data_IF_750444916038
#
_entry.id   IF_750444916038
#
_cell.length_a   1.000
_cell.length_b   1.000
_cell.length_c   1.000
_cell.angle_alpha   90.00
_cell.angle_beta   90.00
_cell.angle_gamma   90.00
#
_symmetry.space_group_name_H-M   'P 1'
#
loop_
_entity.id
_entity.type
_entity.pdbx_description
1 polymer ?
#
# COMPACT_ATOMS: atom_id res chain seq x y z
N UNK A 1 -13.00 -6.15 10.26
CA UNK A 1 -11.49 -5.49 10.78
C UNK A 1 -10.55 -6.95 10.41
N UNK A 2 -11.12 -7.65 10.68
CA UNK A 2 -10.96 -9.47 10.15
C UNK A 2 -11.20 -10.37 9.38
N UNK A 3 -12.80 -9.65 8.92
CA UNK A 3 -13.82 -10.37 8.20
C UNK A 3 -13.58 -10.19 6.86
N UNK A 4 -12.75 -11.77 5.98
CA UNK A 4 -12.77 -11.56 4.66
C UNK A 4 -11.11 -11.36 3.98
N UNK A 5 -11.05 -12.52 3.21
CA UNK A 5 -9.66 -13.20 2.64
C UNK A 5 -8.72 -14.18 3.51
N UNK A 6 -8.18 -14.80 2.89
CA UNK A 6 -7.37 -15.66 3.42
C UNK A 6 -6.36 -15.33 4.67
N UNK A 7 -6.46 -16.36 5.92
CA UNK A 7 -5.56 -15.85 7.23
C UNK A 7 -5.11 -15.12 6.76
N UNK A 8 -3.96 -15.88 6.25
CA UNK A 8 -2.25 -15.29 6.12
C UNK A 8 -2.29 -14.10 5.46
N UNK A 9 -2.90 -13.97 4.78
CA UNK A 9 -2.99 -12.00 4.38
C UNK A 9 -3.53 -11.43 5.40
N UNK A 10 -4.71 -11.52 6.08
CA UNK A 10 -5.30 -11.17 7.46
C UNK A 10 -3.61 -10.37 8.11
N UNK A 11 -2.85 -11.58 8.20
CA UNK A 11 -1.86 -11.47 9.56
C UNK A 11 -0.81 -11.21 9.15
N UNK A 12 -0.16 -11.24 8.02
CA UNK A 12 0.77 -10.43 6.60
C UNK A 12 0.19 -8.94 7.05
N UNK A 13 -1.14 -8.60 6.59
CA UNK A 13 -1.52 -7.10 6.82
C UNK A 13 -1.33 -6.48 8.14
N UNK A 14 -1.92 -7.02 9.33
CA UNK A 14 -1.54 -7.06 10.77
C UNK A 14 -0.20 -6.57 10.80
N UNK A 15 0.67 -7.60 10.23
CA UNK A 15 2.42 -7.41 10.95
C UNK A 15 2.97 -6.55 10.32
N UNK A 16 2.28 -6.56 9.03
CA UNK A 16 3.50 -5.08 8.31
C UNK A 16 3.08 -4.35 8.72
N UNK A 17 1.85 -3.53 8.99
CA UNK A 17 1.60 -2.13 9.00
C UNK A 17 2.21 -1.59 10.84
N UNK A 18 1.97 -2.89 11.45
CA UNK A 18 2.88 -2.69 12.56
C UNK A 18 4.06 -2.44 12.73
N UNK A 19 5.08 -3.19 11.75
CA UNK A 19 6.19 -3.47 11.44
C UNK A 19 6.67 -1.78 11.11
N UNK A 20 6.12 -1.66 9.84
CA UNK A 20 6.38 0.14 9.24
C UNK A 20 6.18 1.35 9.97
N UNK A 21 5.07 1.17 10.84
CA UNK A 21 4.65 2.51 11.97
C UNK A 21 5.98 2.03 13.23
N UNK A 22 6.33 0.73 13.34
CA UNK A 22 7.47 0.78 14.63
C UNK A 22 8.83 0.03 13.63
N UNK A 23 9.19 0.60 12.79
CA UNK A 23 10.13 -0.08 12.46
C UNK A 23 11.43 0.02 12.84
N UNK A 24 11.58 1.15 13.47
CA UNK A 24 13.06 2.03 14.23
C UNK A 24 13.22 0.55 15.49
N UNK A 25 12.15 -0.07 15.54
CA UNK A 25 12.38 -0.84 16.79
C UNK A 25 11.74 -2.06 17.36
N UNK A 26 11.14 -2.55 15.38
CA UNK A 26 10.78 -3.87 14.89
C UNK A 26 11.81 -4.71 14.71
N UNK A 27 11.97 -5.61 15.45
CA UNK A 27 12.92 -6.84 14.99
C UNK A 27 12.32 -8.16 14.36
N UNK A 28 13.42 -9.12 13.89
CA UNK A 28 12.93 -10.50 13.42
C UNK A 28 12.37 -11.19 14.64
N UNK A 29 12.33 -11.11 15.90
CA UNK A 29 11.71 -11.30 17.28
C UNK A 29 10.27 -11.15 17.11
N UNK A 30 10.68 -10.40 17.26
CA UNK A 30 9.02 -9.27 17.56
C UNK A 30 7.87 -9.42 16.09
N UNK A 31 8.80 -9.80 15.08
CA UNK A 31 7.77 -9.90 13.89
C UNK A 31 7.85 -11.58 14.30
N UNK A 32 7.87 -12.21 14.10
CA UNK A 32 8.05 -13.72 14.60
C UNK A 32 6.50 -13.93 15.71
N UNK A 33 6.85 -13.22 16.87
CA UNK A 33 5.67 -13.41 17.61
C UNK A 33 4.81 -12.67 17.18
N UNK A 34 4.31 -12.08 16.71
CA UNK A 34 3.49 -11.28 16.14
C UNK A 34 2.49 -11.54 15.08
N UNK A 35 3.02 -12.46 14.56
CA UNK A 35 2.80 -13.20 13.27
C UNK A 35 2.10 -14.58 14.14
N UNK A 36 3.00 -15.07 14.93
CA UNK A 36 2.41 -16.46 15.60
C UNK A 36 1.46 -15.97 16.78
N UNK A 37 1.22 -15.21 17.21
CA UNK A 37 0.25 -14.41 17.68
C UNK A 37 -1.21 -14.36 16.97
N UNK A 38 -0.94 -13.49 16.11
CA UNK A 38 -2.36 -13.06 15.02
C UNK A 38 -2.77 -14.50 14.56
N UNK A 39 -1.83 -15.26 13.96
CA UNK A 39 -2.29 -16.65 12.89
C UNK A 39 -2.77 -17.52 13.93
N UNK A 40 -2.59 -17.75 15.11
CA UNK A 40 -3.30 -18.72 16.76
C UNK A 40 -4.73 -18.10 16.54
N UNK A 41 -4.89 -16.85 16.99
CA UNK A 41 -5.78 -16.58 17.07
C UNK A 41 -6.79 -16.49 15.77
N UNK A 42 -6.66 -16.05 14.64
CA UNK A 42 -7.34 -16.06 13.74
C UNK A 42 -7.66 -17.92 13.12
N UNK A 43 -6.95 -18.49 13.27
CA UNK A 43 -7.09 -19.69 12.91
C UNK A 43 -8.24 -20.73 14.25
N UNK A 44 -7.50 -20.11 15.30
CA UNK A 44 -8.89 -20.32 16.58
C UNK A 44 -9.97 -20.11 15.87
N UNK A 45 -10.36 -18.86 15.89
CA UNK A 45 -11.60 -17.77 15.27
C UNK A 45 -12.01 -18.93 14.09
N UNK A 46 -11.51 -19.49 12.92
CA UNK A 46 -11.97 -20.38 11.90
C UNK A 46 -12.71 -21.30 12.40
N UNK A 47 -11.49 -22.15 13.30
CA UNK A 47 -11.97 -23.14 13.77
C UNK A 47 -13.25 -23.36 14.47
N UNK A 48 -13.61 -22.20 15.52
CA UNK A 48 -14.63 -22.33 16.54
C UNK A 48 -15.52 -21.97 16.47
N UNK A 49 -15.70 -20.75 15.89
CA UNK A 49 -16.94 -19.17 15.45
C UNK A 49 -16.58 -18.30 15.95
N UNK A 50 -15.51 -18.50 16.73
CA UNK A 50 -15.61 -17.15 18.57
C UNK A 50 -14.90 -15.95 17.82
N UNK A 51 -15.64 -14.84 18.34
CA UNK A 51 -14.87 -13.84 17.41
C UNK A 51 -13.36 -13.16 18.12
N UNK A 52 -12.68 -13.26 18.01
CA UNK A 52 -10.89 -12.83 18.40
C UNK A 52 -10.59 -11.37 17.85
N UNK A 53 -9.73 -10.60 18.47
CA UNK A 53 -9.61 -9.23 18.24
C UNK A 53 -7.85 -9.18 18.80
N UNK A 54 -7.06 -7.76 18.08
CA UNK A 54 -6.14 -7.67 18.69
C UNK A 54 -5.41 -7.73 19.79
N UNK A 55 -7.04 -7.07 20.59
CA UNK A 55 -6.74 -6.95 22.53
C UNK A 55 -6.56 -8.24 23.19
N UNK A 56 -6.79 -9.32 22.08
CA UNK A 56 -6.37 -10.73 23.02
C UNK A 56 -4.58 -11.42 22.54
N UNK A 57 -4.03 -10.42 22.13
CA UNK A 57 -2.98 -10.96 22.01
C UNK A 57 -2.24 -10.50 23.11
N UNK A 58 -2.52 -9.87 24.28
CA UNK A 58 -1.75 -9.34 25.45
C UNK A 58 -2.22 -10.91 26.30
N UNK A 59 -3.00 -11.34 26.15
CA UNK A 59 -3.53 -12.70 26.72
C UNK A 59 -3.41 -13.88 26.43
N UNK A 60 -3.13 -13.60 25.17
CA UNK A 60 -2.29 -15.15 24.75
C UNK A 60 -1.13 -15.25 24.57
N UNK A 61 -0.12 -13.88 24.88
CA UNK A 61 1.45 -13.74 25.03
C UNK A 61 1.29 -13.94 27.30
N UNK A 62 0.61 -13.55 27.48
CA UNK A 62 0.62 -13.36 29.04
C UNK A 62 0.18 -14.45 29.88
N UNK A 63 -0.75 -15.08 29.27
CA UNK A 63 -1.98 -15.84 30.47
C UNK A 63 -1.72 -17.25 29.68
N UNK A 64 -0.52 -18.19 30.71
CA UNK A 64 -0.84 -19.57 29.98
C UNK A 64 -2.12 -20.71 30.18
N UNK A 65 -2.86 -20.19 31.05
CA UNK A 65 -4.61 -20.60 30.90
C UNK A 65 -4.79 -20.31 29.87
N UNK A 66 -4.79 -19.20 29.08
CA UNK A 66 -5.74 -18.91 27.93
C UNK A 66 -4.99 -19.98 26.72
N UNK A 67 -3.72 -19.64 26.59
CA UNK A 67 -2.63 -20.91 25.74
C UNK A 67 -3.63 -21.84 25.90
N UNK A 68 -3.59 -22.29 26.89
CA UNK A 68 -3.86 -23.71 27.27
C UNK A 68 -4.88 -24.03 26.85
N UNK A 69 -5.78 -23.35 26.72
CA UNK A 69 -7.72 -23.24 25.68
C UNK A 69 -7.51 -23.04 24.50
N UNK A 70 -7.00 -22.56 23.86
CA UNK A 70 -6.61 -22.01 22.51
C UNK A 70 -5.72 -23.31 21.58
N UNK A 71 -4.40 -23.24 22.19
CA UNK A 71 -3.95 -23.97 21.01
C UNK A 71 -4.20 -25.61 20.60
N UNK A 72 -4.75 -26.51 22.11
CA UNK A 72 -4.67 -27.79 21.60
C UNK A 72 -6.00 -27.64 20.63
N UNK A 73 -7.06 -27.14 20.34
CA UNK A 73 -8.13 -26.93 19.32
C UNK A 73 -7.53 -26.91 17.87
N UNK A 74 -6.33 -26.41 17.99
CA UNK A 74 -5.69 -25.92 16.31
C UNK A 74 -5.25 -27.06 15.26
N UNK A 75 -5.22 -27.11 14.24
CA UNK A 75 -5.32 -28.26 13.70
C UNK A 75 -4.05 -27.71 12.83
N UNK A 76 -3.24 -27.00 13.11
CA UNK A 76 -1.44 -26.43 12.33
C UNK A 76 -0.55 -27.04 13.39
N UNK A 77 0.38 -28.01 13.08
CA UNK A 77 1.64 -28.42 13.47
C UNK A 77 2.47 -27.97 13.50
N UNK A 78 2.63 -26.49 12.97
CA UNK A 78 4.12 -25.30 13.13
C UNK A 78 3.53 -24.86 13.81
N UNK A 79 1.82 -24.09 14.06
CA UNK A 79 1.90 -23.08 15.52
C UNK A 79 2.03 -24.23 16.58
N UNK A 80 1.75 -25.49 16.88
CA UNK A 80 1.89 -26.19 18.03
C UNK A 80 3.62 -26.33 18.20
N UNK A 81 4.76 -26.40 17.08
CA UNK A 81 6.11 -26.60 17.44
C UNK A 81 6.18 -25.28 17.78
N UNK A 82 5.63 -24.00 17.66
CA UNK A 82 6.38 -22.62 17.66
C UNK A 82 5.99 -22.66 19.31
N UNK A 83 4.97 -23.36 19.78
CA UNK A 83 4.30 -22.87 21.30
C UNK A 83 4.97 -23.94 22.03
N UNK A 84 4.96 -24.87 21.66
CA UNK A 84 5.84 -25.86 22.44
C UNK A 84 7.22 -25.52 22.95
N UNK A 85 8.03 -24.36 21.75
CA UNK A 85 9.41 -23.58 22.13
C UNK A 85 8.99 -22.77 22.89
N UNK A 86 8.04 -22.08 22.70
CA UNK A 86 7.39 -20.91 24.00
C UNK A 86 7.36 -20.73 24.98
N UNK A 87 6.92 -22.32 25.34
CA UNK A 87 6.52 -22.73 26.76
C UNK A 87 7.79 -23.28 27.35
N UNK A 88 8.35 -24.03 26.50
CA UNK A 88 9.82 -24.46 26.91
C UNK A 88 11.55 -23.28 27.45
N UNK A 89 10.58 -21.71 26.88
CA UNK A 89 11.63 -20.90 27.66
C UNK A 89 11.31 -20.64 29.33
N UNK A 90 12.16 -20.14 29.90
CA UNK A 90 11.89 -19.40 31.44
C UNK A 90 11.13 -18.47 31.06
N UNK A 91 11.01 -18.16 32.65
CA UNK A 91 10.05 -17.21 32.89
C UNK A 91 10.28 -15.51 32.44
N UNK A 92 11.80 -15.42 32.98
CA UNK A 92 12.80 -14.19 32.22
C UNK A 92 12.77 -14.30 31.00
N UNK A 93 13.21 -15.11 30.31
CA UNK A 93 13.24 -15.34 28.71
C UNK A 93 12.09 -15.06 28.22
N UNK A 94 10.54 -15.34 28.09
CA UNK A 94 9.88 -15.39 27.48
C UNK A 94 9.37 -13.96 27.62
N UNK A 95 9.72 -13.43 28.96
CA UNK A 95 9.37 -11.80 29.16
C UNK A 95 10.16 -10.93 28.48
N UNK A 96 11.59 -11.10 28.06
CA UNK A 96 12.49 -10.11 27.40
C UNK A 96 11.57 -10.63 26.09
N UNK A 97 11.46 -11.61 25.41
CA UNK A 97 10.83 -11.74 23.84
C UNK A 97 9.54 -10.97 23.88
N UNK A 98 8.88 -11.06 24.73
CA UNK A 98 7.61 -10.50 24.63
C UNK A 98 7.00 -8.93 24.91
N UNK A 99 8.12 -8.73 25.98
CA UNK A 99 7.97 -7.11 26.59
C UNK A 99 8.29 -6.19 25.07
N UNK A 100 8.87 -6.34 24.09
CA UNK A 100 8.51 -5.43 22.91
C UNK A 100 7.62 -5.44 22.12
N UNK A 101 7.06 -6.43 21.60
CA UNK A 101 5.49 -6.80 21.62
C UNK A 101 4.80 -5.79 22.42
N UNK A 102 4.55 -6.19 23.51
CA UNK A 102 3.61 -5.99 24.40
C UNK A 102 3.62 -4.15 25.04
N UNK A 103 4.78 -3.51 24.43
CA UNK A 103 4.93 -2.45 24.41
C UNK A 103 3.88 -1.38 23.30
N UNK A 104 4.44 -2.41 22.04
CA UNK A 104 3.76 -1.51 20.70
C UNK A 104 2.13 -1.70 21.03
N UNK A 105 1.82 -2.74 21.25
CA UNK A 105 -0.16 -3.30 21.23
C UNK A 105 -0.50 -1.88 22.99
N UNK A 106 0.84 -1.65 23.68
CA UNK A 106 -0.30 -0.93 24.83
C UNK A 106 -0.20 0.49 23.84
N UNK A 107 1.02 0.92 23.47
CA UNK A 107 0.79 2.26 22.89
C UNK A 107 -0.59 2.55 22.08
N UNK A 108 -1.34 1.35 21.69
CA UNK A 108 -2.23 1.33 20.93
C UNK A 108 -3.25 1.62 21.62
N UNK A 109 -3.46 -0.18 21.90
CA UNK A 109 -4.55 -0.28 23.12
C UNK A 109 -4.95 0.22 24.02
N UNK A 110 -4.15 1.20 24.67
CA UNK A 110 -4.30 2.29 26.14
C UNK A 110 -5.24 3.02 25.74
N UNK A 111 -5.32 3.46 24.44
CA UNK A 111 -6.18 4.54 23.87
C UNK A 111 -7.69 4.08 24.14
N UNK A 112 -8.55 4.64 24.62
CA UNK A 112 -10.15 4.11 24.49
C UNK A 112 -10.52 3.97 23.02
N UNK A 113 -10.69 5.23 22.07
CA UNK A 113 -10.89 4.85 20.64
C UNK A 113 -10.12 3.78 20.21
N UNK A 114 -9.12 3.26 20.27
CA UNK A 114 -8.03 2.89 19.52
C UNK A 114 -8.78 1.11 20.22
N UNK A 115 -8.94 1.11 21.76
CA UNK A 115 -9.54 -0.58 22.02
C UNK A 115 -10.73 -0.51 21.76
N UNK A 116 -11.84 0.80 21.59
CA UNK A 116 -13.20 0.66 21.26
C UNK A 116 -13.59 0.15 20.00
N UNK A 117 -13.07 0.60 19.33
CA UNK A 117 -12.39 0.24 17.61
C UNK A 117 -12.21 -1.27 17.22
N UNK A 118 -11.37 -1.70 18.25
CA UNK A 118 -10.75 -3.06 18.10
C UNK A 118 -11.37 -4.53 18.69
N UNK A 119 -11.92 -3.70 19.98
CA UNK A 119 -12.50 -5.03 20.57
C UNK A 119 -13.62 -5.32 21.36
N UNK A 120 -14.45 -3.90 20.40
CA UNK A 120 -15.33 -3.99 20.53
C UNK A 120 -16.69 -5.50 19.73
N UNK A 121 -15.69 -5.98 19.25
CA UNK A 121 -16.44 -7.59 18.31
C UNK A 121 -16.34 -7.34 17.14
N UNK A 122 -17.36 -7.69 16.47
CA UNK A 122 -17.46 -7.65 14.63
C UNK A 122 -18.05 -6.55 14.67
N UNK A 123 -16.98 -6.17 13.29
CA UNK A 123 -16.79 -5.27 12.26
C UNK A 123 -18.58 -4.68 12.35
N UNK A 124 -18.66 -3.34 12.28
CA UNK A 124 -19.60 -2.14 12.07
C UNK A 124 -20.09 -1.99 10.81
N UNK A 125 -18.76 -2.11 9.90
CA UNK A 125 -18.96 -2.25 8.33
C UNK A 125 -18.27 -3.14 7.71
N UNK A 126 -18.66 -3.13 6.33
CA UNK A 126 -17.98 -4.24 5.46
C UNK A 126 -17.27 -3.51 4.28
N UNK A 127 -16.21 -3.23 4.22
CA UNK A 127 -15.60 -3.04 3.11
C UNK A 127 -15.86 -3.08 1.95
N UNK A 128 -16.43 -4.47 1.37
CA UNK A 128 -16.90 -5.00 0.10
C UNK A 128 -18.24 -4.29 0.26
N UNK A 129 -19.18 -4.12 0.94
CA UNK A 129 -20.38 -3.23 0.83
C UNK A 129 -19.95 -2.33 0.14
N UNK A 130 -19.07 -1.22 1.16
CA UNK A 130 -18.81 0.15 0.71
C UNK A 130 -18.37 0.62 -0.63
N UNK A 131 -17.45 -0.26 -0.91
CA UNK A 131 -16.87 -0.18 -2.42
C UNK A 131 -17.77 -0.39 -3.21
N UNK A 132 -19.23 -1.57 -3.41
CA UNK A 132 -20.35 -1.95 -4.15
C UNK A 132 -21.10 -0.92 -3.84
N UNK A 133 -21.24 0.33 -4.01
CA UNK A 133 -22.13 1.79 -4.08
C UNK A 133 -22.24 2.52 -2.52
N UNK A 134 -21.78 1.61 -1.67
CA UNK A 134 -21.51 2.55 -0.52
C UNK A 134 -20.52 3.59 0.20
N UNK A 135 -21.13 4.03 1.26
CA UNK A 135 -20.01 5.52 1.42
C UNK A 135 -19.42 5.30 3.09
N UNK A 136 -18.01 5.19 3.44
CA UNK A 136 -17.65 5.32 4.31
C UNK A 136 -16.43 7.01 4.96
N UNK A 137 -17.20 7.49 5.65
CA UNK A 137 -16.53 8.91 6.00
C UNK A 137 -15.49 8.36 7.39
N UNK A 138 -14.09 8.54 7.21
CA UNK A 138 -13.22 7.61 8.37
C UNK A 138 -12.83 9.14 8.67
N UNK A 139 -13.05 9.66 9.74
CA UNK A 139 -12.63 10.72 10.99
C UNK A 139 -11.28 10.71 11.77
N UNK A 140 -10.47 10.58 11.08
CA UNK A 140 -9.39 10.22 12.17
C UNK A 140 -8.41 11.56 12.79
N UNK A 141 -8.63 12.38 13.67
CA UNK A 141 -8.61 13.40 13.87
C UNK A 141 -7.02 13.03 14.63
N UNK A 142 -6.05 13.81 14.66
CA UNK A 142 -4.57 13.43 15.20
C UNK A 142 -4.72 13.74 16.47
N UNK A 143 -4.88 14.72 16.91
CA UNK A 143 -5.14 15.63 18.24
C UNK A 143 -5.50 14.84 19.00
N UNK A 144 -6.63 13.99 18.92
CA UNK A 144 -7.57 13.48 19.53
C UNK A 144 -7.28 12.13 20.13
N UNK A 145 -7.24 11.02 19.10
CA UNK A 145 -6.72 9.72 18.65
C UNK A 145 -5.30 9.79 19.32
N UNK A 146 -4.27 10.93 19.15
CA UNK A 146 -3.19 10.66 18.92
C UNK A 146 -2.33 10.30 17.79
N UNK A 147 -0.85 10.45 17.40
CA UNK A 147 -0.62 10.60 15.73
C UNK A 147 -0.47 8.99 15.04
N UNK A 148 0.40 8.40 15.93
CA UNK A 148 0.51 6.86 16.25
C UNK A 148 -1.16 6.10 16.03
N UNK A 149 -1.81 6.48 16.55
CA UNK A 149 -3.04 5.82 16.56
C UNK A 149 -3.94 6.14 15.22
N UNK A 150 -4.56 7.16 14.81
CA UNK A 150 -4.37 7.42 13.94
C UNK A 150 -4.27 7.29 12.58
N UNK A 151 -2.22 7.27 12.77
CA UNK A 151 -1.45 6.46 11.27
C UNK A 151 -2.20 5.37 11.01
N UNK A 152 -2.05 4.61 12.07
CA UNK A 152 -2.31 2.73 12.44
C UNK A 152 -3.98 3.13 11.86
N UNK A 153 -4.66 3.17 12.17
CA UNK A 153 -5.85 3.24 12.25
C UNK A 153 -6.34 3.62 10.34
N UNK A 154 -5.84 4.90 9.97
CA UNK A 154 -6.39 4.84 8.65
C UNK A 154 -5.18 4.03 7.85
N UNK A 155 -4.25 3.49 8.04
CA UNK A 155 -3.47 2.69 7.50
C UNK A 155 -4.02 1.50 7.53
N UNK A 156 -5.26 0.92 8.15
CA UNK A 156 -5.91 -0.37 8.54
C UNK A 156 -7.50 -0.21 7.46
N UNK A 157 -7.59 1.23 7.48
CA UNK A 157 -8.82 1.22 6.19
C UNK A 157 -8.52 1.44 4.85
N UNK A 158 -7.55 1.90 4.99
CA UNK A 158 -7.10 1.80 3.69
C UNK A 158 -6.41 0.48 2.99
N UNK A 159 -5.71 -0.52 3.55
CA UNK A 159 -5.35 -2.09 3.65
C UNK A 159 -6.59 -2.82 3.49
N UNK A 160 -7.41 -2.37 4.04
CA UNK A 160 -8.84 -3.33 3.98
C UNK A 160 -9.16 -2.91 2.89
N UNK A 161 -9.80 -1.53 2.55
CA UNK A 161 -10.04 -1.16 1.55
C UNK A 161 -9.36 -1.98 -0.13
N UNK A 162 -8.06 -1.51 0.17
CA UNK A 162 -7.41 -2.41 -0.96
C UNK A 162 -7.71 -3.89 -1.33
N UNK A 163 -7.66 -4.80 -0.14
CA UNK A 163 -7.70 -6.02 -0.11
C UNK A 163 -9.42 -6.30 -0.81
N UNK A 164 -10.47 -5.53 -0.17
CA UNK A 164 -11.98 -5.44 -0.68
C UNK A 164 -11.83 -4.98 -2.11
N UNK A 165 -11.21 -4.51 -2.71
CA UNK A 165 -10.94 -4.10 -4.26
C UNK A 165 -10.34 -5.75 -5.07
N UNK A 166 -8.86 -5.48 -4.10
CA UNK A 166 -8.09 -7.00 -5.20
C UNK A 166 -9.27 -7.75 -4.63
N UNK A 167 -10.65 -8.55 -3.86
CA UNK A 167 -10.94 -9.55 -3.57
C UNK A 167 -12.26 -9.36 -4.88
N UNK A 168 -12.16 -8.23 -5.30
CA UNK A 168 -13.13 -8.51 -7.08
C UNK A 168 -12.67 -8.72 -7.70
N UNK A 169 -11.24 -9.06 -7.77
CA UNK A 169 -10.13 -10.00 -9.02
C UNK A 169 -11.42 -10.78 -9.53
N UNK A 170 -11.91 -11.61 -8.47
CA UNK A 170 -13.17 -13.03 -9.26
C UNK A 170 -14.55 -12.84 -9.51
N UNK A 171 -14.56 -11.38 -9.64
CA UNK A 171 -16.02 -10.72 -10.42
C UNK A 171 -15.05 -10.34 -11.68
N UNK A 172 -16.65 -10.43 -13.02
CA UNK A 172 -16.30 -10.12 -14.27
C UNK A 172 -16.25 -8.04 -13.81
N UNK A 173 -15.23 -7.63 -14.67
CA UNK A 173 -14.55 -6.16 -14.72
C UNK A 173 -16.19 -5.66 -15.00
N UNK A 174 -17.34 -5.94 -15.96
CA UNK A 174 -18.10 -4.72 -16.58
C UNK A 174 -18.86 -5.21 -15.23
N UNK A 175 -18.96 -5.88 -14.04
CA UNK A 175 -20.05 -6.34 -12.90
C UNK A 175 -19.28 -5.42 -11.78
N UNK A 176 -17.95 -5.00 -11.98
CA UNK A 176 -17.97 -4.37 -10.99
C UNK A 176 -17.94 -2.57 -10.76
N UNK A 177 -18.47 -2.22 -9.57
CA UNK A 177 -18.93 -0.89 -9.31
C UNK A 177 -17.54 0.31 -9.15
N UNK A 178 -17.38 1.48 -9.55
CA UNK A 178 -16.82 2.46 -9.56
C UNK A 178 -16.57 2.53 -8.43
N UNK A 179 -15.09 2.37 -7.71
CA UNK A 179 -15.41 3.34 -6.62
C UNK A 179 -13.94 4.07 -5.87
N UNK A 180 -14.00 5.36 -5.58
CA UNK A 180 -12.81 6.18 -5.13
C UNK A 180 -12.50 6.17 -3.72
N UNK A 181 -11.65 5.85 -2.88
CA UNK A 181 -10.50 6.17 -2.28
C UNK A 181 -9.78 7.10 -2.06
N UNK A 182 -10.53 8.32 -1.17
CA UNK A 182 -10.36 9.88 -0.99
C UNK A 182 -9.21 9.99 0.40
N UNK A 183 -7.72 9.81 0.53
CA UNK A 183 -6.98 9.78 1.00
C UNK A 183 -6.32 10.98 1.53
N UNK A 184 -6.90 12.31 2.51
CA UNK A 184 -6.26 13.45 2.77
C UNK A 184 -5.44 13.55 3.59
N UNK A 185 -4.05 14.11 3.37
CA UNK A 185 -2.80 13.89 4.02
C UNK A 185 -2.46 12.70 4.14
N UNK A 186 -2.68 12.11 2.80
CA UNK A 186 -1.85 10.44 2.56
C UNK A 186 -0.68 9.99 3.27
N UNK A 187 0.41 10.93 3.35
CA UNK A 187 1.74 10.59 4.20
C UNK A 187 1.04 9.75 4.92
N UNK A 188 0.21 9.60 5.75
CA UNK A 188 0.11 9.74 7.63
C UNK A 188 -0.90 8.22 7.48
N UNK A 189 -1.11 7.77 5.99
CA UNK A 189 -2.12 6.64 6.07
C UNK A 189 -1.79 5.35 5.01
N UNK A 190 -0.54 5.98 4.26
CA UNK A 190 -0.02 4.88 3.00
C UNK A 190 0.56 4.00 3.70
N UNK A 191 0.97 3.74 5.21
CA UNK A 191 1.91 3.49 5.84
C UNK A 191 1.74 1.48 5.94
N UNK A 192 1.42 0.80 4.49
CA UNK A 192 1.18 -0.54 4.08
C UNK A 192 2.18 -0.85 3.95
N UNK A 193 1.63 -2.51 4.45
CA UNK A 193 2.73 -3.80 4.29
C UNK A 193 3.22 -3.85 2.58
N UNK A 194 2.48 -3.28 1.92
CA UNK A 194 2.61 -3.84 0.18
C UNK A 194 3.29 -2.37 -0.25
N UNK A 195 4.01 -2.41 -1.57
CA UNK A 195 4.58 -1.25 -2.33
C UNK A 195 3.21 -0.67 -3.01
N UNK A 196 3.20 0.85 -2.15
CA UNK A 196 2.17 1.44 -3.01
C UNK A 196 2.24 1.18 -4.58
N UNK A 197 3.21 1.33 -5.40
CA UNK A 197 3.89 1.64 -6.74
C UNK A 197 2.62 0.38 -7.11
N UNK A 198 2.54 -0.99 -6.72
CA UNK A 198 1.70 -1.90 -7.54
C UNK A 198 0.33 -1.27 -7.27
N UNK A 199 0.27 -1.04 -5.99
CA UNK A 199 -1.59 -0.70 -5.43
C UNK A 199 -1.69 0.28 -6.47
N UNK A 200 -1.40 1.24 -7.07
CA UNK A 200 -1.74 2.70 -7.72
C UNK A 200 -2.01 2.13 -9.36
N UNK A 201 -1.45 1.19 -9.53
CA UNK A 201 -0.80 0.48 -10.99
C UNK A 201 -1.67 -0.77 -11.47
N UNK A 202 -2.36 -1.65 -9.89
CA UNK A 202 -3.37 -2.66 -10.02
C UNK A 202 -4.31 -1.99 -9.59
N UNK A 203 -4.61 -0.40 -9.25
CA UNK A 203 -6.38 -0.12 -8.32
C UNK A 203 -7.71 -0.29 -9.71
N UNK A 204 -6.80 0.38 -11.43
CA UNK A 204 -7.94 0.26 -12.09
C UNK A 204 -8.38 -0.69 -12.50
N UNK A 205 -7.49 -2.03 -12.63
CA UNK A 205 -8.19 -3.74 -12.83
C UNK A 205 -9.35 -3.77 -11.95
N UNK A 206 -9.61 -3.14 -10.64
CA UNK A 206 -10.42 -3.55 -9.43
C UNK A 206 -11.53 -2.36 -9.51
N UNK A 207 -11.89 -1.17 -10.68
CA UNK A 207 -12.16 -0.21 -10.69
C UNK A 207 -12.15 0.72 -9.68
N UNK A 208 -10.71 1.29 -8.47
CA UNK A 208 -10.73 1.80 -7.79
C UNK A 208 -10.07 3.13 -8.06
N UNK A 209 -10.36 3.90 -7.82
CA UNK A 209 -9.88 5.26 -7.93
C UNK A 209 -9.04 5.35 -6.92
N UNK A 210 -8.08 6.31 -7.00
CA UNK A 210 -7.51 6.93 -5.72
C UNK A 210 -7.11 8.49 -6.28
N UNK A 211 -7.82 9.01 -5.26
CA UNK A 211 -7.25 10.48 -4.71
C UNK A 211 -6.27 10.79 -3.59
N UNK A 212 -5.12 10.92 -3.69
CA UNK A 212 -3.86 10.85 -2.90
C UNK A 212 -3.62 12.90 -2.95
N UNK A 213 -4.09 13.29 -1.40
CA UNK A 213 -3.40 15.12 -1.28
C UNK A 213 -2.64 14.42 -0.32
N UNK A 214 -1.57 15.52 -0.13
CA UNK A 214 -0.23 16.27 0.60
C UNK A 214 0.24 17.08 0.26
N UNK A 215 1.09 17.65 1.38
CA UNK A 215 1.18 19.02 1.06
C UNK A 215 2.80 19.50 0.61
N UNK A 216 3.42 18.96 1.10
CA UNK A 216 4.87 18.19 0.60
C UNK A 216 5.69 17.28 -0.20
N UNK A 217 6.17 16.88 -1.27
CA UNK A 217 7.27 15.91 -0.89
C UNK A 217 7.69 15.41 -0.34
N UNK A 218 8.63 16.22 0.54
CA UNK A 218 9.64 15.54 1.77
C UNK A 218 9.04 14.33 2.71
N UNK A 219 7.82 14.91 2.59
CA UNK A 219 6.88 14.26 3.74
C UNK A 219 6.59 12.51 3.46
N UNK A 220 6.87 12.46 1.54
CA UNK A 220 6.35 11.31 0.97
C UNK A 220 8.18 10.38 1.52
N UNK A 221 7.77 9.21 1.68
CA UNK A 221 9.14 8.26 1.45
C UNK A 221 9.75 8.59 0.10
N UNK A 222 10.86 8.04 -0.52
CA UNK A 222 11.05 8.24 -1.41
C UNK A 222 10.65 7.28 -2.74
N UNK A 223 10.44 5.56 -1.87
CA UNK A 223 9.75 4.90 -2.83
C UNK A 223 8.33 5.43 -3.02
N UNK A 224 7.66 5.97 -2.13
CA UNK A 224 6.26 6.77 -1.99
C UNK A 224 5.97 7.82 -3.47
N UNK A 225 7.14 8.16 -3.46
CA UNK A 225 7.08 9.78 -3.93
C UNK A 225 7.45 9.58 -5.98
N UNK A 226 7.85 8.29 -5.80
CA UNK A 226 8.32 7.56 -7.19
C UNK A 226 7.24 7.16 -7.66
N UNK A 227 6.97 6.09 -6.83
CA UNK A 227 5.37 5.31 -7.11
C UNK A 227 4.19 6.47 -7.23
N UNK A 228 3.96 7.72 -6.53
CA UNK A 228 3.08 8.40 -7.10
C UNK A 228 3.23 8.81 -8.27
N UNK A 229 4.60 9.62 -8.55
CA UNK A 229 5.11 10.34 -9.90
C UNK A 229 4.51 9.34 -11.41
N UNK A 230 4.91 8.04 -10.91
CA UNK A 230 4.69 7.07 -12.21
C UNK A 230 3.69 6.28 -12.63
N UNK A 231 2.67 6.56 -11.42
CA UNK A 231 1.27 5.80 -11.57
C UNK A 231 0.33 6.63 -11.62
N UNK A 232 0.52 8.25 -10.88
CA UNK A 232 -0.74 9.00 -10.40
C UNK A 232 -1.11 9.94 -11.87
N UNK A 233 -1.53 9.46 -12.94
CA UNK A 233 -1.79 10.02 -14.28
C UNK A 233 -2.13 11.28 -14.16
N UNK A 234 -3.18 12.05 -13.41
CA UNK A 234 -3.84 12.68 -13.02
C UNK A 234 -2.98 13.63 -11.81
N UNK A 235 -2.82 14.75 -12.15
CA UNK A 235 -2.22 15.40 -11.38
C UNK A 235 -2.59 17.22 -10.92
N UNK A 236 -2.94 17.14 -9.73
CA UNK A 236 -3.57 18.70 -9.56
C UNK A 236 -2.10 19.59 -8.67
N UNK A 237 -1.43 20.45 -9.24
CA UNK A 237 -0.66 21.32 -8.14
C UNK A 237 -1.44 22.79 -7.51
N UNK A 238 -1.09 23.01 -6.29
CA UNK A 238 -1.63 23.98 -5.81
C UNK A 238 -0.17 25.10 -5.60
N UNK A 239 -0.30 26.17 -4.87
CA UNK A 239 1.50 26.60 -4.72
C UNK A 239 2.14 25.67 -4.30
N UNK A 240 3.32 25.53 -4.90
CA UNK A 240 4.34 24.79 -3.93
C UNK A 240 4.90 25.39 -3.78
N UNK A 241 6.22 24.60 -2.62
CA UNK A 241 7.66 25.34 -2.27
C UNK A 241 8.56 25.74 -3.78
N UNK A 242 9.64 26.32 -3.71
CA UNK A 242 10.32 26.35 -4.73
C UNK A 242 11.09 24.91 -5.04
N UNK A 243 11.84 24.30 -3.24
CA UNK A 243 12.28 22.71 -3.69
C UNK A 243 11.36 21.64 -4.13
N UNK A 244 10.31 21.95 -3.91
CA UNK A 244 9.17 21.16 -4.26
C UNK A 244 8.86 21.57 -5.98
N UNK A 245 8.82 22.94 -5.93
CA UNK A 245 8.59 23.34 -7.66
C UNK A 245 9.44 22.77 -8.71
N UNK A 246 10.63 22.65 -8.40
CA UNK A 246 11.77 22.29 -9.14
C UNK A 246 11.93 20.53 -9.55
N UNK A 247 11.24 19.95 -8.86
CA UNK A 247 11.01 18.42 -8.66
C UNK A 247 9.87 18.46 -10.03
N UNK A 248 8.58 19.06 -8.94
CA UNK A 248 7.07 18.78 -9.99
C UNK A 248 6.73 19.48 -11.64
N UNK A 249 8.06 20.22 -11.69
CA UNK A 249 8.11 20.97 -13.17
C UNK A 249 8.37 19.94 -14.23
N UNK A 250 8.98 18.67 -13.61
CA UNK A 250 9.19 17.68 -15.00
C UNK A 250 7.87 17.14 -15.46
N UNK A 251 6.89 17.51 -14.29
CA UNK A 251 5.42 16.85 -14.69
C UNK A 251 4.72 17.78 -16.03
N UNK A 252 5.26 18.93 -15.99
CA UNK A 252 4.23 20.22 -16.39
C UNK A 252 4.81 21.09 -17.55
N UNK A 253 5.91 20.47 -17.90
CA UNK A 253 6.91 21.26 -18.84
C UNK A 253 6.59 21.03 -20.24
N UNK A 254 6.84 21.58 -21.35
CA UNK A 254 6.91 22.84 -21.53
C UNK A 254 6.13 24.02 -21.23
N UNK A 255 4.79 23.85 -21.05
CA UNK A 255 3.72 24.61 -20.44
C UNK A 255 4.10 25.62 -19.15
N UNK A 256 4.66 24.71 -18.27
CA UNK A 256 4.58 25.18 -16.68
C UNK A 256 5.63 25.36 -16.30
N UNK A 257 6.62 26.19 -15.75
CA UNK A 257 7.47 26.11 -15.52
C UNK A 257 8.01 25.65 -13.75
N UNK A 258 8.88 25.77 -13.00
CA UNK A 258 8.88 25.81 -11.56
C UNK A 258 8.82 27.27 -10.82
N UNK A 259 8.84 28.06 -11.33
CA UNK A 259 8.35 29.47 -11.38
C UNK A 259 7.33 29.71 -11.26
N UNK A 260 6.39 29.21 -12.00
CA UNK A 260 5.17 29.28 -11.93
C UNK A 260 4.18 28.69 -11.46
N UNK A 261 4.61 27.27 -10.68
CA UNK A 261 4.50 26.33 -10.00
C UNK A 261 4.43 26.65 -8.47
N UNK A 262 5.69 28.00 -8.13
CA UNK A 262 5.84 28.55 -6.89
C UNK A 262 4.83 30.21 -6.68
N UNK A 263 4.48 30.44 -7.60
CA UNK A 263 3.82 31.75 -7.83
C UNK A 263 2.04 31.40 -8.26
N UNK A 264 1.97 30.37 -7.87
CA UNK A 264 0.12 29.93 -8.19
C UNK A 264 -0.67 30.97 -7.08
N UNK A 265 -1.65 31.76 -7.12
CA UNK A 265 -2.74 32.30 -6.09
C UNK A 265 -3.33 31.76 -5.34
N UNK A 266 -3.80 32.40 -4.51
CA UNK A 266 -5.38 31.57 -3.51
C UNK A 266 -6.39 30.61 -4.59
N UNK A 267 -6.81 29.90 -4.79
CA UNK A 267 -7.61 29.35 -5.63
C UNK A 267 -6.67 28.56 -6.87
N UNK A 268 -5.72 29.21 -7.13
CA UNK A 268 -5.39 28.88 -8.42
C UNK A 268 -4.41 27.38 -8.29
N UNK A 269 -4.59 26.39 -9.35
CA UNK A 269 -4.05 25.37 -9.06
C UNK A 269 -3.15 24.98 -10.91
N UNK A 270 -2.17 24.47 -10.65
CA UNK A 270 -1.88 23.88 -12.40
C UNK A 270 -2.12 22.71 -12.31
N UNK A 271 -2.86 21.88 -13.48
CA UNK A 271 -3.57 20.67 -13.99
C UNK A 271 -2.48 19.75 -15.04
N UNK A 272 -2.42 18.63 -14.94
CA UNK A 272 -1.60 17.38 -15.86
C UNK A 272 -2.82 16.43 -15.52
N UNK A 273 -3.55 16.65 -16.74
CA UNK A 273 -4.60 15.43 -16.91
C UNK A 273 -4.57 14.21 -18.18
N UNK A 274 -4.88 13.08 -17.76
CA UNK A 274 -5.14 12.01 -18.30
C UNK A 274 -6.64 12.41 -18.88
N UNK A 275 -7.05 12.66 -20.34
CA UNK A 275 -8.43 12.77 -21.09
C UNK A 275 -8.03 11.50 -21.92
N UNK A 276 -9.16 10.95 -22.63
CA UNK A 276 -9.14 10.20 -23.72
C UNK A 276 -8.22 9.38 -23.94
N UNK A 277 -7.46 8.83 -22.73
CA UNK A 277 -5.84 8.06 -22.93
C UNK A 277 -5.28 8.71 -23.71
N UNK A 278 -4.94 9.76 -23.31
CA UNK A 278 -3.58 10.84 -23.84
C UNK A 278 -3.95 12.04 -23.14
N UNK A 279 -2.08 11.93 -22.51
CA UNK A 279 -1.78 12.88 -21.98
C UNK A 279 -1.87 14.81 -22.32
N UNK A 280 -2.50 15.54 -21.42
CA UNK A 280 -2.38 16.58 -22.38
C UNK A 280 -1.18 17.87 -21.47
N UNK A 281 -1.54 18.62 -22.17
CA UNK A 281 -0.39 19.67 -21.36
C UNK A 281 -1.13 20.51 -20.72
N UNK A 282 0.20 20.56 -19.28
CA UNK A 282 -0.21 21.11 -18.40
C UNK A 282 -0.96 22.32 -18.33
N UNK A 283 -1.89 22.98 -17.95
CA UNK A 283 -3.02 24.30 -17.65
C UNK A 283 -2.90 24.90 -16.41
N UNK A 284 -3.49 26.19 -16.23
CA UNK A 284 -4.00 26.58 -15.18
C UNK A 284 -5.64 26.53 -15.03
N UNK A 285 -5.92 26.47 -14.09
CA UNK A 285 -7.97 26.62 -13.72
C UNK A 285 -7.74 27.35 -12.48
N UNK A 286 -8.58 27.71 -11.91
CA UNK A 286 -9.59 28.45 -10.57
C UNK A 286 -10.48 27.83 -10.02
N UNK A 287 -10.17 27.21 -8.90
CA UNK A 287 -10.98 26.19 -8.04
C UNK A 287 -12.08 27.35 -7.43
N UNK A 288 -13.20 26.72 -7.35
CA UNK A 288 -14.02 27.55 -6.20
C UNK A 288 -14.21 27.82 -5.19
N UNK A 289 -13.90 28.82 -4.18
CA UNK A 289 -13.88 29.13 -2.73
C UNK A 289 -14.83 28.00 -2.24
N UNK A 290 -14.33 27.49 -1.06
CA UNK A 290 -15.26 27.22 -0.22
C UNK A 290 -16.54 27.12 0.33
N UNK A 291 -18.03 26.35 -0.27
CA UNK A 291 -19.02 26.47 0.10
C UNK A 291 -19.17 27.34 1.77
N UNK A 292 -19.79 28.26 1.68
CA UNK A 292 -20.52 28.46 3.28
C UNK A 292 -20.62 27.40 3.93
N UNK A 293 -19.77 26.86 5.35
CA UNK A 293 -20.99 25.91 5.89
C UNK A 293 -21.89 25.86 6.42
N UNK A 294 -22.66 25.03 5.78
CA UNK A 294 -24.20 25.08 6.42
C UNK A 294 -24.50 25.29 7.49
N UNK A 295 -24.58 25.93 8.22
CA UNK A 295 -25.36 26.28 9.72
C UNK A 295 -25.75 24.90 10.31
N UNK A 296 -24.65 24.14 11.44
CA UNK A 296 -25.19 23.16 11.70
C UNK A 296 -26.40 23.45 12.50
N UNK A 297 -28.05 23.40 11.96
CA UNK A 297 -28.93 23.19 12.48
C UNK A 297 -28.62 22.48 13.23
N UNK A 298 -28.92 22.32 14.97
CA UNK A 298 -29.02 21.96 16.12
C UNK A 298 -30.16 20.61 16.33
N UNK A 299 -30.25 19.74 15.36
CA UNK A 299 -30.84 18.81 15.03
C UNK A 299 -29.92 17.90 15.50
N UNK A 300 -30.86 17.31 17.13
CA UNK A 300 -29.66 16.50 17.79
C UNK A 300 -29.38 15.33 16.95
N UNK A 301 -28.01 15.30 17.04
CA UNK A 301 -27.55 14.21 16.53
C UNK A 301 -28.14 12.29 17.18
N UNK A 302 -28.83 12.06 16.02
CA UNK A 302 -29.83 10.79 16.76
C UNK A 302 -28.76 10.00 17.16
N UNK A 303 -28.92 9.63 18.89
CA UNK A 303 -27.81 8.81 19.12
C UNK A 303 -27.35 8.12 17.91
N UNK A 304 -25.80 7.91 18.07
CA UNK A 304 -25.51 6.88 16.66
C UNK A 304 -26.09 5.70 17.44
N UNK A 305 -26.78 5.18 15.79
CA UNK A 305 -27.40 4.31 16.20
C UNK A 305 -26.61 2.60 15.85
N UNK A 306 -26.00 2.39 17.36
CA UNK A 306 -25.92 1.10 17.14
C UNK A 306 -26.83 0.29 16.21
N UNK A 307 -26.38 0.08 14.99
CA UNK A 307 -27.35 -0.54 14.38
C UNK A 307 -27.88 -1.91 14.85
N UNK A 308 -29.03 -2.34 15.58
CA UNK A 308 -29.17 -3.71 16.38
C UNK A 308 -28.63 -4.28 14.73
N UNK A 309 -27.65 -5.23 15.05
CA UNK A 309 -27.20 -6.12 14.39
C UNK A 309 -28.82 -6.68 13.52
N UNK A 310 -28.58 -6.34 11.99
CA UNK A 310 -30.25 -6.71 11.39
C UNK A 310 -30.11 -8.41 11.61
N UNK A 311 -31.04 -8.80 11.82
CA UNK A 311 -31.05 -10.25 11.97
C UNK A 311 -31.19 -10.62 10.53
N UNK A 312 -29.80 -11.11 10.38
CA UNK A 312 -29.30 -11.96 8.62
C UNK A 312 -30.91 -12.49 8.45
N UNK A 313 -31.26 -12.08 7.53
CA UNK A 313 -32.33 -13.07 6.38
C UNK A 313 -31.91 -14.08 6.63
N UNK A 314 -33.33 -15.22 6.71
CA UNK A 314 -32.86 -16.77 7.00
C UNK A 314 -31.96 -17.06 5.40
N UNK A 315 -30.94 -17.75 5.79
CA UNK A 315 -30.04 -18.28 4.58
C UNK A 315 -30.91 -18.77 3.29
N UNK A 316 -31.07 -17.98 2.18
CA UNK A 316 -31.25 -18.01 1.03
C UNK A 316 -31.24 -19.65 0.36
N UNK A 317 -32.12 -20.64 0.63
CA UNK A 317 -31.67 -21.47 0.45
C UNK A 317 -30.49 -21.91 -0.38
N UNK A 318 -29.75 -23.12 -0.22
CA UNK A 318 -28.69 -23.08 -1.44
C UNK A 318 -28.99 -23.69 -3.10
N UNK A 319 -28.26 -23.11 -4.05
CA UNK A 319 -28.93 -23.44 -5.50
C UNK A 319 -28.89 -24.77 -5.69
N UNK A 320 -28.59 -25.52 -4.88
CA UNK A 320 -28.97 -27.29 -4.79
C UNK A 320 -30.46 -27.76 -5.34
N UNK A 321 -31.58 -26.72 -5.24
CA UNK A 321 -32.52 -27.49 -5.22
C UNK A 321 -33.45 -27.09 -6.21
N UNK A 322 -33.34 -26.36 -7.30
CA UNK A 322 -34.10 -26.48 -8.27
C UNK A 322 -33.20 -26.58 -10.11
N UNK A 323 -32.71 -27.28 -9.91
CA UNK A 323 -31.92 -28.11 -11.43
C UNK A 323 -32.32 -29.57 -11.04
N UNK A 324 -33.44 -30.10 -10.96
CA UNK A 324 -33.84 -31.46 -11.33
C UNK A 324 -34.05 -31.12 -13.19
N UNK A 325 -33.04 -31.17 -13.86
CA UNK A 325 -33.29 -31.27 -15.06
C UNK A 325 -31.62 -31.38 -16.19
N UNK A 326 -31.79 -32.26 -16.40
CA UNK A 326 -30.39 -33.37 -16.99
C UNK A 326 -29.97 -31.87 -17.94
N UNK A 327 -28.67 -31.37 -17.42
CA UNK A 327 -27.64 -30.88 -18.18
C UNK A 327 -26.39 -31.91 -18.41
N UNK A 328 -26.03 -32.38 -19.69
CA UNK A 328 -24.74 -33.15 -20.28
C UNK A 328 -23.66 -32.59 -20.06
N UNK A 329 -22.75 -33.43 -19.16
CA UNK A 329 -21.28 -33.34 -19.18
C UNK A 329 -20.73 -32.71 -20.37
N UNK A 330 -19.81 -31.14 -20.56
CA UNK A 330 -19.00 -30.65 -21.47
C UNK A 330 -17.12 -31.71 -21.18
N UNK A 331 -16.93 -32.17 -21.94
CA UNK A 331 -15.15 -32.44 -21.95
C UNK A 331 -14.82 -31.09 -21.49
N UNK A 332 -13.99 -31.67 -20.35
CA UNK A 332 -12.35 -30.75 -19.98
C UNK A 332 -11.83 -30.05 -21.10
N UNK A 333 -12.10 -29.05 -21.22
CA UNK A 333 -10.89 -27.97 -22.28
C UNK A 333 -9.88 -27.70 -21.26
N UNK A 334 -8.87 -28.60 -21.93
CA UNK A 334 -7.19 -28.38 -21.45
C UNK A 334 -6.61 -27.08 -22.16
N UNK A 335 -6.09 -26.27 -20.57
CA UNK A 335 -5.53 -25.35 -20.58
C UNK A 335 -4.78 -25.50 -22.49
N UNK A 336 -4.44 -24.05 -22.69
CA UNK A 336 -3.95 -24.10 -24.02
C UNK A 336 -1.93 -23.94 -22.90
N UNK A 337 -1.16 -24.25 -23.68
CA UNK A 337 0.44 -24.16 -23.29
C UNK A 337 0.63 -22.76 -23.01
N UNK A 338 1.51 -22.55 -22.24
CA UNK A 338 1.94 -21.27 -21.80
C UNK A 338 3.17 -21.09 -23.00
N UNK A 339 3.23 -20.19 -23.94
CA UNK A 339 4.46 -19.72 -24.67
C UNK A 339 6.15 -19.67 -24.00
N UNK A 340 6.73 -20.23 -24.55
CA UNK A 340 8.03 -20.61 -23.93
C UNK A 340 8.92 -18.88 -24.16
N UNK A 341 9.45 -18.39 -23.28
CA UNK A 341 10.39 -16.98 -23.62
C UNK A 341 10.99 -17.38 -25.00
N UNK A 342 10.64 -15.56 -25.93
CA UNK A 342 11.55 -15.35 -26.64
C UNK A 342 12.93 -15.83 -27.13
N UNK A 343 13.82 -16.57 -27.67
CA UNK A 343 15.28 -16.34 -27.85
C UNK A 343 15.17 -15.07 -28.73
N UNK A 344 16.63 -14.64 -28.09
CA UNK A 344 17.18 -13.48 -28.63
C UNK A 344 17.67 -13.78 -29.80
N UNK A 345 17.81 -12.56 -30.43
CA UNK A 345 17.94 -12.50 -31.81
C UNK A 345 19.30 -12.31 -31.94
N UNK A 346 19.50 -13.05 -33.32
CA UNK A 346 21.20 -13.18 -33.98
C UNK A 346 21.99 -12.02 -33.99
N UNK A 347 23.07 -11.66 -34.13
CA UNK A 347 24.11 -10.78 -34.43
C UNK A 347 24.52 -10.57 -35.56
N UNK A 348 24.27 -9.48 -35.81
CA UNK A 348 24.58 -8.92 -37.57
C UNK A 348 25.70 -10.00 -38.17
N UNK A 349 25.67 -10.04 -39.14
CA UNK A 349 26.50 -10.67 -39.83
C UNK A 349 27.87 -9.87 -39.89
N UNK A 350 29.29 -10.35 -39.93
CA UNK A 350 30.92 -9.54 -40.23
C UNK A 350 31.01 -8.77 -41.07
N UNK A 351 31.53 -7.31 -41.61
CA UNK A 351 31.69 -7.02 -42.50
C UNK A 351 32.54 -7.50 -43.35
N UNK A 352 32.43 -7.38 -44.89
CA UNK A 352 33.57 -7.52 -45.58
C UNK A 352 35.26 -7.30 -45.88
N UNK A 353 36.04 -8.41 -45.81
CA UNK A 353 37.36 -8.13 -45.68
C UNK A 353 37.77 -7.17 -46.59
N UNK A 354 38.40 -6.20 -46.42
CA UNK A 354 39.16 -5.36 -47.61
C UNK A 354 40.15 -6.28 -48.67
N UNK A 355 39.89 -5.42 -50.09
CA UNK A 355 40.27 -6.51 -50.93
C UNK A 355 41.77 -5.99 -51.38
N UNK A 356 42.83 -6.83 -50.79
CA UNK A 356 44.10 -6.32 -51.10
C UNK A 356 44.68 -5.80 -52.59
N UNK A 357 44.58 -4.66 -53.37
CA UNK A 357 45.10 -4.81 -54.46
C UNK A 357 46.93 -4.21 -54.58
N UNK A 358 47.40 -4.92 -55.04
CA UNK A 358 49.00 -4.50 -54.67
C UNK A 358 49.14 -3.79 -56.10
N UNK A 359 49.92 -2.45 -55.67
CA UNK A 359 51.07 -1.89 -55.80
C UNK A 359 51.15 -1.47 -57.30
N UNK A 360 51.24 -0.25 -57.73
CA UNK A 360 52.69 0.71 -58.59
C UNK A 360 52.39 2.16 -57.95
N UNK A 361 53.77 2.33 -58.12
CA UNK A 361 54.64 3.03 -57.74
C UNK A 361 55.49 4.37 -57.72
N UNK A 362 55.68 5.18 -56.95
CA UNK A 362 56.29 6.82 -56.37
C UNK A 362 55.73 7.88 -57.68
N UNK A 363 56.40 9.36 -56.71
CA UNK A 363 57.40 9.70 -55.77
C UNK A 363 56.91 10.76 -55.11
N UNK A 364 57.72 11.38 -53.75
CA UNK A 364 57.71 12.37 -52.90
C UNK A 364 58.32 13.62 -53.57
N UNK A 365 57.78 14.71 -52.82
CA UNK A 365 58.63 15.37 -52.05
C UNK A 365 57.88 16.01 -51.02
N UNK A 366 58.57 15.63 -49.06
CA UNK A 366 59.75 16.21 -49.03
C UNK A 366 59.64 17.74 -48.23
N UNK A 367 59.46 17.86 -47.04
CA UNK A 367 60.19 18.84 -46.35
C UNK A 367 59.90 18.79 -44.08
N UNK A 368 61.55 19.15 -43.38
CA UNK A 368 60.99 18.71 -42.29
C UNK A 368 61.15 20.08 -41.13
N UNK A 369 61.29 19.43 -39.68
CA UNK A 369 61.00 19.31 -38.77
C UNK A 369 60.76 20.54 -37.77
N UNK A 370 61.04 20.31 -36.71
CA UNK A 370 61.65 20.32 -35.20
C UNK A 370 61.05 21.95 -34.62
N UNK A 371 60.57 22.37 -33.43
CA UNK A 371 61.48 22.13 -32.12
C UNK A 371 60.86 22.08 -30.38
N UNK A 372 61.35 21.07 -29.57
CA UNK A 372 60.99 20.98 -28.11
C UNK A 372 60.72 22.41 -27.38
N UNK A 373 59.92 22.41 -26.36
CA UNK A 373 60.27 22.25 -25.19
C UNK A 373 59.49 22.98 -24.51
N UNK A 374 58.86 22.73 -22.78
CA UNK A 374 59.43 22.14 -21.77
C UNK A 374 59.01 22.95 -20.22
N UNK A 375 58.87 22.24 -19.46
CA UNK A 375 59.04 22.65 -17.84
C UNK A 375 57.76 23.09 -17.33
N UNK A 376 57.38 23.28 -16.31
CA UNK A 376 57.63 22.52 -14.97
C UNK A 376 57.04 23.06 -13.70
N UNK A 377 56.63 21.72 -12.73
CA UNK A 377 56.03 21.68 -11.92
C UNK A 377 56.00 22.55 -10.72
N UNK A 378 55.13 22.47 -9.64
CA UNK A 378 55.35 22.93 -8.01
C UNK A 378 54.36 24.34 -7.56
N UNK A 379 53.44 24.22 -6.83
CA UNK A 379 53.07 23.72 -5.70
C UNK A 379 52.06 23.61 -4.54
N UNK A 380 51.49 23.14 -3.71
CA UNK A 380 51.17 23.14 -2.25
C UNK A 380 50.63 24.03 -1.94
N UNK A 381 49.36 24.00 -1.27
CA UNK A 381 48.85 24.44 0.26
C UNK A 381 48.23 25.40 0.89
N UNK A 382 46.89 24.81 1.77
CA UNK A 382 46.73 25.44 3.19
C UNK A 382 45.09 26.14 3.42
N UNK A 383 44.39 25.10 4.08
CA UNK A 383 42.83 25.78 4.98
C UNK A 383 42.88 27.23 5.27
N UNK A 384 41.55 27.36 5.38
CA UNK A 384 40.77 28.01 6.09
C UNK A 384 39.51 27.35 6.27
#
# INVERSE_FOLDING_TARGET
MLDGSDTDVVVDNITGIFRRIFSAFWGPRTDDLMRAACLTLLKHRDHTGQLVTLADIPRLLGESAYRLRIIPVLKYPVLHGFWAWYESMSEPSRAAVVGPVMNKLRAFLLRDFARRAIAAGRSTFDLTEVLDGGILLARLPKGALGEETARLMGSFIVAGTWQAAAARACMPEHQRIDATLNVDEAHNFLTLPYPLEDMLAEARGYRLSMLLAHQHLAQLPRDLREGISANARNKIFFNASPEDAGTLERHTLPTLAAHDLAHLGPYQAAAHLLTGGAENAAFTLTTRPRSPAVPQTSARQPPVATAPARPLAPERPSLDHVLGGDVPCLPSLALPPVPAPATPPAPPPPDPAPTTTARMSRPCPASSPTVTSGWSACSTSTVS
#
